data_IF_093978583972
#
_entry.id   IF_093978583972
#
_cell.length_a   1.000
_cell.length_b   1.000
_cell.length_c   1.000
_cell.angle_alpha   90.00
_cell.angle_beta   90.00
_cell.angle_gamma   90.00
#
_symmetry.space_group_name_H-M   'P 1'
#
loop_
_entity.id
_entity.type
_entity.pdbx_description
1 polymer ?
#
# COMPACT_ATOMS: atom_id res chain seq x y z
N UNK A 1 -15.32 -19.93 20.67
CA UNK A 1 -14.89 -19.64 18.91
C UNK A 1 -15.35 -18.19 18.41
N UNK A 2 -14.57 -17.31 18.34
CA UNK A 2 -14.68 -15.82 17.81
C UNK A 2 -14.70 -16.16 16.77
N UNK A 3 -15.67 -15.24 15.60
CA UNK A 3 -16.38 -15.53 14.64
C UNK A 3 -14.80 -14.46 13.75
N UNK A 4 -14.32 -15.75 12.63
CA UNK A 4 -13.38 -15.57 11.78
C UNK A 4 -14.14 -14.10 11.30
N UNK A 5 -13.88 -13.28 11.28
CA UNK A 5 -14.11 -11.69 10.52
C UNK A 5 -13.78 -12.15 9.12
N UNK A 6 -14.71 -12.18 8.55
CA UNK A 6 -15.13 -12.23 6.75
C UNK A 6 -14.11 -11.80 6.02
N UNK A 7 -12.79 -12.22 6.00
CA UNK A 7 -11.93 -11.43 5.61
C UNK A 7 -12.69 -10.33 4.09
N UNK A 8 -12.67 -9.05 4.38
CA UNK A 8 -13.51 -8.09 3.20
C UNK A 8 -12.80 -8.24 1.88
N UNK A 9 -13.43 -8.80 0.73
CA UNK A 9 -12.54 -8.86 -0.58
C UNK A 9 -12.89 -7.61 -1.37
N UNK A 10 -12.00 -6.88 -1.16
CA UNK A 10 -11.62 -5.37 -2.23
C UNK A 10 -11.99 -5.65 -3.74
N UNK A 11 -12.37 -5.24 -4.43
CA UNK A 11 -12.61 -5.55 -5.52
C UNK A 11 -12.66 -3.87 -6.67
N UNK A 12 -12.67 -4.02 -8.06
CA UNK A 12 -12.36 -2.81 -8.84
C UNK A 12 -11.45 -2.05 -7.97
N UNK A 13 -11.99 -0.53 -8.37
CA UNK A 13 -10.76 0.35 -7.79
C UNK A 13 -10.25 0.67 -6.66
N UNK A 14 -10.79 -0.12 -5.71
CA UNK A 14 -10.28 -0.57 -4.42
C UNK A 14 -9.27 -1.39 -3.97
N UNK A 15 -9.27 -2.25 -5.03
CA UNK A 15 -7.84 -2.89 -5.48
C UNK A 15 -7.37 -2.83 -5.49
N UNK A 16 -7.58 -1.63 -6.53
CA UNK A 16 -6.21 -1.13 -7.28
C UNK A 16 -5.67 -0.05 -6.42
N UNK A 17 -6.09 0.67 -5.29
CA UNK A 17 -5.83 1.61 -4.56
C UNK A 17 -4.92 0.74 -3.33
N UNK A 18 -5.24 -0.25 -3.17
CA UNK A 18 -4.58 -1.01 -2.14
C UNK A 18 -3.45 -1.81 -2.46
N UNK A 19 -3.39 -1.97 -3.73
CA UNK A 19 -2.39 -2.16 -4.62
C UNK A 19 -1.60 -1.05 -4.42
N UNK A 20 -1.70 -0.31 -5.08
CA UNK A 20 -1.15 1.14 -4.93
C UNK A 20 -0.51 2.00 -3.61
N UNK A 21 -1.62 1.86 -2.76
CA UNK A 21 -1.02 1.92 -1.46
C UNK A 21 0.53 0.81 -1.00
N UNK A 22 -0.16 -0.30 -1.44
CA UNK A 22 1.08 -1.46 -0.92
C UNK A 22 2.62 -0.92 -1.77
N UNK A 23 2.47 -0.89 -3.05
CA UNK A 23 4.05 -0.88 -3.88
C UNK A 23 4.60 0.42 -3.13
N UNK A 24 3.39 1.70 -2.85
CA UNK A 24 4.26 3.22 -2.26
C UNK A 24 5.02 2.94 -0.96
N UNK A 25 3.97 2.04 0.65
CA UNK A 25 4.73 1.49 1.52
C UNK A 25 6.02 0.80 1.23
N UNK A 26 6.03 -0.14 0.63
CA UNK A 26 6.76 -1.08 0.58
C UNK A 26 8.53 -0.71 -0.11
N UNK A 27 8.31 0.28 -1.03
CA UNK A 27 9.30 1.36 -1.53
C UNK A 27 9.45 1.77 -0.73
N UNK A 28 9.11 2.54 -0.19
CA UNK A 28 9.77 3.49 1.21
C UNK A 28 10.96 2.77 2.13
N UNK A 29 9.89 1.52 2.33
CA UNK A 29 10.53 0.48 4.03
C UNK A 29 12.06 0.14 2.84
N UNK A 30 11.92 -0.45 1.52
CA UNK A 30 13.05 -0.63 0.82
C UNK A 30 14.55 0.17 0.61
N UNK A 31 13.49 1.57 0.26
CA UNK A 31 14.58 2.42 0.01
C UNK A 31 14.92 3.11 1.33
N UNK A 32 14.38 2.88 2.62
CA UNK A 32 14.91 3.58 3.77
C UNK A 32 15.92 2.20 4.51
N UNK A 33 15.50 0.90 3.95
CA UNK A 33 16.75 -0.40 4.10
C UNK A 33 18.00 -0.03 3.55
N UNK A 34 18.03 0.57 2.42
CA UNK A 34 18.96 0.51 1.46
C UNK A 34 19.81 2.02 1.09
N UNK A 35 19.29 2.71 2.43
CA UNK A 35 19.56 4.04 2.79
C UNK A 35 20.02 5.05 1.38
N UNK A 36 19.03 5.01 0.71
CA UNK A 36 18.60 5.80 -0.24
C UNK A 36 17.73 6.97 0.25
N UNK A 37 16.56 6.74 1.12
CA UNK A 37 16.06 8.10 1.22
C UNK A 37 16.00 8.14 3.10
N UNK A 38 16.21 9.13 4.05
CA UNK A 38 16.38 9.43 5.34
C UNK A 38 14.76 9.29 5.83
N UNK A 39 14.97 9.28 7.44
CA UNK A 39 13.81 8.76 7.51
C UNK A 39 12.38 9.93 7.65
N UNK A 40 12.64 10.59 7.21
CA UNK A 40 11.63 12.09 7.07
C UNK A 40 10.62 11.46 5.84
N UNK A 41 11.51 11.32 4.87
CA UNK A 41 11.12 11.19 3.34
C UNK A 41 10.01 9.70 3.96
N UNK A 42 10.79 8.80 4.27
CA UNK A 42 9.89 7.42 4.61
C UNK A 42 8.73 7.31 5.20
N UNK A 43 8.93 8.41 6.16
CA UNK A 43 7.56 9.11 7.03
C UNK A 43 6.52 9.65 5.95
N UNK A 44 7.14 10.71 5.02
CA UNK A 44 6.20 11.39 3.82
C UNK A 44 5.55 10.10 3.18
N UNK A 45 6.19 8.78 2.56
CA UNK A 45 5.81 8.24 1.58
C UNK A 45 4.64 7.08 2.39
N UNK A 46 5.36 6.78 3.99
CA UNK A 46 3.95 5.55 4.28
C UNK A 46 3.09 7.15 4.90
N UNK A 47 2.99 8.18 5.09
CA UNK A 47 1.85 8.77 5.02
C UNK A 47 0.67 9.19 4.05
N UNK A 48 1.31 8.97 2.87
CA UNK A 48 0.99 9.22 1.57
C UNK A 48 0.19 7.72 1.40
N UNK A 49 0.59 6.70 1.35
CA UNK A 49 0.29 5.35 1.66
C UNK A 49 -1.42 5.51 2.57
N UNK A 50 -1.21 6.06 3.58
CA UNK A 50 -2.08 6.22 4.31
C UNK A 50 -3.43 6.81 3.81
N UNK A 51 -3.22 7.73 3.22
CA UNK A 51 -3.89 8.59 2.62
C UNK A 51 -4.56 7.77 1.71
N UNK A 52 -3.95 7.58 1.32
CA UNK A 52 -4.83 6.48 -0.18
C UNK A 52 -5.81 5.65 0.36
N UNK A 53 -5.62 4.66 1.26
CA UNK A 53 -6.42 3.83 1.97
C UNK A 53 -7.40 4.57 2.80
N UNK A 54 -7.20 6.05 3.26
CA UNK A 54 -8.62 6.76 3.99
C UNK A 54 -9.28 7.34 2.76
N UNK A 55 -9.01 7.66 1.62
CA UNK A 55 -9.91 7.76 0.68
C UNK A 55 -10.67 6.77 -0.05
N UNK A 56 -9.48 6.06 -0.56
CA UNK A 56 -10.16 4.84 -1.35
C UNK A 56 -10.54 3.66 -1.30
N UNK A 57 -10.22 3.39 0.05
CA UNK A 57 -10.23 1.59 0.27
C UNK A 57 -11.56 1.94 1.20
N UNK A 58 -12.53 1.47 1.51
CA UNK A 58 -13.72 1.33 2.39
C UNK A 58 -13.35 0.40 3.99
N UNK A 59 -13.83 0.02 4.43
CA UNK A 59 -13.47 -0.68 6.13
C UNK A 59 -12.94 0.01 6.73
N UNK A 60 -12.45 -0.36 7.98
CA UNK A 60 -12.08 -0.18 9.20
C UNK A 60 -10.62 0.01 8.94
N UNK A 61 -9.82 0.64 9.70
CA UNK A 61 -8.48 0.98 9.99
C UNK A 61 -7.63 -0.34 9.81
N UNK A 62 -8.41 -1.51 10.79
CA UNK A 62 -7.82 -2.70 11.09
C UNK A 62 -7.74 -3.97 9.87
N UNK A 63 -9.26 -3.64 8.98
CA UNK A 63 -9.12 -4.50 7.83
C UNK A 63 -8.50 -3.67 6.92
N UNK A 64 -7.94 -2.51 6.56
CA UNK A 64 -7.33 -2.00 5.79
C UNK A 64 -6.12 -2.47 6.00
N UNK A 65 -5.33 -2.27 7.30
CA UNK A 65 -3.90 -2.47 7.79
C UNK A 65 -3.34 -3.94 7.22
N UNK A 66 -4.41 -5.28 7.81
CA UNK A 66 -4.42 -6.58 7.16
C UNK A 66 -4.40 -6.49 5.73
N UNK A 67 -5.19 -6.19 4.81
CA UNK A 67 -5.20 -6.38 3.87
C UNK A 67 -3.94 -6.08 2.88
N UNK A 68 -3.29 -4.72 3.55
CA UNK A 68 -1.82 -4.48 3.19
C UNK A 68 -0.86 -5.67 3.85
N UNK A 69 -0.90 -5.89 4.98
CA UNK A 69 0.05 -7.37 5.43
C UNK A 69 -0.13 -8.70 4.04
N UNK A 70 -1.19 -8.94 3.88
CA UNK A 70 -1.67 -9.98 3.48
C UNK A 70 -1.35 -9.45 1.79
N UNK A 71 -1.00 -8.01 1.09
CA UNK A 71 -0.62 -7.98 -0.30
C UNK A 71 1.00 -8.28 0.10
N UNK A 72 1.45 -7.61 1.18
CA UNK A 72 3.29 -8.13 1.09
C UNK A 72 3.13 -9.31 1.30
N UNK A 73 2.77 -9.83 2.22
CA UNK A 73 3.16 -11.28 2.30
C UNK A 73 2.87 -12.35 1.23
N UNK A 74 2.41 -11.92 0.09
CA UNK A 74 1.93 -12.53 -1.23
C UNK A 74 2.76 -12.17 -2.26
N UNK A 75 3.71 -11.39 -1.86
CA UNK A 75 4.62 -10.66 -3.80
C UNK A 75 5.89 -10.93 -2.69
N UNK A 76 6.59 -11.31 -4.12
CA UNK A 76 7.78 -11.53 -4.16
C UNK A 76 8.58 -10.23 -4.29
N UNK A 77 9.64 -10.10 -3.95
CA UNK A 77 11.06 -8.39 -3.59
C UNK A 77 10.74 -8.04 -5.24
N UNK A 78 10.63 -8.90 -5.98
CA UNK A 78 11.58 -8.33 -7.22
C UNK A 78 9.96 -8.17 -8.20
N UNK A 79 9.53 -8.84 -8.00
CA UNK A 79 8.05 -8.63 -9.06
C UNK A 79 7.37 -7.15 -8.14
N UNK A 80 7.48 -7.02 -6.93
CA UNK A 80 6.95 -5.48 -6.07
C UNK A 80 8.22 -4.37 -6.66
N UNK A 81 9.52 -4.64 -6.55
CA UNK A 81 10.13 -3.54 -7.30
C UNK A 81 10.06 -3.39 -8.70
N UNK A 82 9.79 -4.07 -9.30
CA UNK A 82 9.12 -3.86 -10.90
C UNK A 82 7.73 -3.18 -11.02
N UNK A 83 6.65 -3.79 -10.61
CA UNK A 83 5.52 -3.18 -10.36
C UNK A 83 5.84 -1.36 -9.50
N UNK A 84 6.71 -1.10 -8.58
CA UNK A 84 6.66 -0.14 -8.94
C UNK A 84 7.34 0.96 -9.34
N UNK A 85 8.34 0.38 -10.62
CA UNK A 85 9.35 1.42 -11.44
C UNK A 85 7.90 1.19 -12.46
N UNK A 86 7.48 0.48 -12.87
CA UNK A 86 6.30 0.63 -13.72
C UNK A 86 5.21 1.49 -13.45
N UNK A 87 4.76 1.56 -12.04
CA UNK A 87 3.18 2.16 -11.88
C UNK A 87 3.36 2.64 -10.43
N UNK A 88 4.48 3.15 -9.91
CA UNK A 88 4.04 4.04 -8.65
C UNK A 88 3.68 5.30 -9.09
N UNK A 89 4.24 6.11 -10.11
CA UNK A 89 3.92 7.68 -11.03
C UNK A 89 2.52 7.04 -11.08
N UNK A 90 2.10 6.52 -11.69
CA UNK A 90 0.55 6.10 -12.34
C UNK A 90 -0.02 5.99 -11.11
N UNK A 91 -0.02 5.33 -10.10
CA UNK A 91 -0.64 5.26 -8.67
C UNK A 91 -1.22 6.81 -7.94
N UNK A 92 -0.22 7.62 -8.29
CA UNK A 92 -0.60 9.09 -7.95
C UNK A 92 -1.50 9.87 -8.76
N UNK A 93 -1.26 9.55 -9.86
CA UNK A 93 -2.62 10.12 -10.66
C UNK A 93 -3.61 9.84 -10.78
N UNK A 94 -3.65 8.01 -10.44
CA UNK A 94 -5.08 7.57 -10.74
C UNK A 94 -5.82 7.59 -9.17
N UNK A 95 -5.06 7.92 -8.09
CA UNK A 95 -5.37 7.73 -6.89
C UNK A 95 -5.18 9.34 -5.66
N UNK A 96 -5.32 10.56 -6.29
CA UNK A 96 -5.09 11.39 -6.25
C UNK A 96 -5.18 11.91 -4.22
N UNK A 97 -4.71 11.92 -3.19
CA UNK A 97 -4.75 12.35 -1.85
C UNK A 97 -4.46 14.07 -1.73
N UNK A 98 -5.07 14.74 -2.74
CA UNK A 98 -5.34 16.57 -2.70
C UNK A 98 -7.00 16.34 -2.05
#
# INVERSE_FOLDING_TARGET
>A
MAPAALARVYKGDEAAALRCANTIAYTAVLLSQAELIGPDETKVMLGITVLILERHVTGTRTEKKSALATMRDRRDVAQTLTDYQTNATKCLVQFPIN
#
